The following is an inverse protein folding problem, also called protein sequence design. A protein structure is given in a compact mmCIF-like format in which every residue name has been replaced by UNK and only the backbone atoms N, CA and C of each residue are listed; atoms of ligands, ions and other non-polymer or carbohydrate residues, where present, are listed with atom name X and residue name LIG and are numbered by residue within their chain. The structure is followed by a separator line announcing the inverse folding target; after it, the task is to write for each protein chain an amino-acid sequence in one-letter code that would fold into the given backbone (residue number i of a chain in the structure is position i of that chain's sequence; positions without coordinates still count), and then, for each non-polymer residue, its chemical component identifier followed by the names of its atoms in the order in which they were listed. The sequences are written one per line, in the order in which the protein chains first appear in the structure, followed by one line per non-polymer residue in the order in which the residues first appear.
data_IF_166779089420
#
_entry.id   IF_166779089420
#
_cell.length_a   1.000
_cell.length_b   1.000
_cell.length_c   1.000
_cell.angle_alpha   90.00
_cell.angle_beta   90.00
_cell.angle_gamma   90.00
#
_symmetry.space_group_name_H-M   'P 1'
#
loop_
_entity.id
_entity.type
_entity.pdbx_description
1 polymer ?
#
# COMPACT_ATOMS: atom_id res chain seq x y z
N UNK A 1 -17.61 -38.72 29.75
CA UNK A 1 -17.95 -38.67 28.37
C UNK A 1 -18.65 -37.63 27.66
N UNK A 2 -17.66 -37.35 26.97
CA UNK A 2 -17.87 -36.26 25.10
C UNK A 2 -16.41 -36.22 25.12
N UNK A 3 -15.71 -36.70 23.70
CA UNK A 3 -14.65 -37.02 23.39
C UNK A 3 -14.70 -35.69 22.19
N UNK A 4 -13.80 -34.64 22.53
CA UNK A 4 -13.06 -33.76 21.48
C UNK A 4 -12.63 -34.37 20.62
N UNK A 5 -12.91 -33.99 19.38
CA UNK A 5 -12.40 -34.72 18.27
C UNK A 5 -11.66 -33.71 17.59
N UNK A 6 -10.08 -34.21 17.72
CA UNK A 6 -9.28 -33.53 17.26
C UNK A 6 -9.25 -33.11 15.53
N UNK A 7 -9.51 -32.26 14.79
CA UNK A 7 -9.82 -31.73 13.45
C UNK A 7 -7.97 -31.33 13.10
N UNK A 8 -7.62 -31.87 12.91
CA UNK A 8 -6.05 -32.27 11.84
C UNK A 8 -6.68 -31.25 10.71
N UNK A 9 -5.94 -29.60 11.16
CA UNK A 9 -5.63 -29.00 10.00
C UNK A 9 -4.44 -29.43 9.16
N UNK A 10 -4.90 -30.35 8.05
CA UNK A 10 -3.81 -30.58 7.19
C UNK A 10 -3.49 -29.21 6.47
N UNK A 11 -2.38 -28.56 6.27
CA UNK A 11 -2.09 -28.05 5.46
C UNK A 11 -1.39 -28.88 4.35
N UNK A 12 -2.05 -28.02 3.51
CA UNK A 12 -2.14 -28.78 1.87
C UNK A 12 -0.78 -27.63 1.79
N UNK A 13 0.58 -27.80 1.77
CA UNK A 13 1.88 -27.27 0.96
C UNK A 13 1.46 -26.92 -0.52
N UNK A 14 1.61 -26.01 -1.03
CA UNK A 14 1.19 -25.52 -2.31
C UNK A 14 2.61 -26.22 -3.28
N UNK A 15 2.20 -27.50 -3.48
CA UNK A 15 2.71 -28.32 -4.45
C UNK A 15 2.20 -27.87 -5.96
N UNK A 16 3.29 -27.63 -7.24
CA UNK A 16 2.67 -27.35 -8.38
C UNK A 16 1.61 -27.79 -8.87
N UNK A 17 0.78 -26.73 -9.00
CA UNK A 17 -0.13 -27.21 -10.08
C UNK A 17 -0.12 -28.23 -11.22
N UNK A 18 -0.55 -29.35 -11.10
CA UNK A 18 -0.54 -30.12 -12.49
C UNK A 18 -1.14 -29.26 -13.86
N UNK A 19 -0.10 -29.34 -14.84
CA UNK A 19 0.04 -28.89 -16.02
C UNK A 19 -1.85 -29.15 -16.62
N UNK A 20 -2.45 -30.16 -16.42
CA UNK A 20 -3.65 -30.93 -16.62
C UNK A 20 -4.95 -29.72 -16.21
N UNK A 21 -4.91 -28.77 -14.74
CA UNK A 21 -5.39 -28.01 -14.20
C UNK A 21 -5.42 -26.17 -15.11
N UNK A 22 -4.37 -25.91 -15.60
CA UNK A 22 -3.78 -24.99 -16.18
C UNK A 22 -5.00 -25.36 -17.44
N UNK A 23 -4.69 -26.51 -18.50
CA UNK A 23 -5.43 -26.66 -19.57
C UNK A 23 -7.23 -26.77 -19.25
N UNK A 24 -7.97 -27.14 -18.11
CA UNK A 24 -9.32 -26.75 -17.77
C UNK A 24 -9.78 -25.49 -17.48
N UNK A 25 -8.76 -24.42 -17.13
CA UNK A 25 -8.67 -22.89 -16.56
C UNK A 25 -8.54 -22.27 -18.06
N UNK A 26 -8.21 -22.59 -19.10
CA UNK A 26 -8.36 -22.06 -20.26
C UNK A 26 -10.00 -22.00 -21.46
N UNK A 27 -10.27 -23.02 -20.67
CA UNK A 27 -11.95 -22.96 -21.10
C UNK A 27 -13.31 -22.09 -20.58
N UNK A 28 -12.28 -21.15 -19.82
CA UNK A 28 -13.11 -20.34 -18.98
C UNK A 28 -14.32 -19.48 -20.54
N UNK A 29 -15.22 -19.45 -20.25
CA UNK A 29 -16.45 -18.57 -21.49
C UNK A 29 -16.59 -17.25 -20.79
N UNK A 30 -16.36 -16.16 -21.60
CA UNK A 30 -17.49 -14.75 -20.96
C UNK A 30 -18.34 -14.89 -19.93
N UNK A 31 -19.02 -15.96 -19.92
CA UNK A 31 -20.30 -15.83 -18.89
C UNK A 31 -19.87 -16.43 -17.53
N UNK A 32 -18.36 -16.74 -17.07
CA UNK A 32 -18.35 -17.13 -16.53
C UNK A 32 -18.14 -16.14 -15.24
N UNK A 33 -18.01 -15.66 -14.06
CA UNK A 33 -18.50 -15.25 -12.73
C UNK A 33 -17.21 -13.98 -13.27
N UNK A 34 -16.22 -14.25 -13.61
CA UNK A 34 -14.67 -13.91 -13.59
C UNK A 34 -14.57 -12.46 -14.71
N UNK A 35 -15.45 -12.55 -15.83
CA UNK A 35 -14.79 -11.53 -16.70
C UNK A 35 -15.94 -10.43 -16.51
N UNK A 36 -15.80 -9.63 -16.84
CA UNK A 36 -16.07 -8.11 -17.37
C UNK A 36 -17.45 -8.61 -18.46
N UNK A 37 -18.53 -8.16 -18.08
CA UNK A 37 -20.10 -8.70 -19.23
C UNK A 37 -19.98 -7.57 -20.50
N UNK A 38 -19.78 -8.39 -21.72
CA UNK A 38 -19.98 -7.74 -22.88
C UNK A 38 -20.93 -6.27 -22.59
N UNK A 39 -21.80 -6.28 -22.00
CA UNK A 39 -22.66 -5.00 -21.77
C UNK A 39 -22.20 -3.95 -21.29
N UNK A 40 -21.59 -4.23 -19.57
CA UNK A 40 -20.26 -2.86 -19.47
C UNK A 40 -19.43 -3.29 -20.32
N UNK A 41 -18.67 -3.49 -20.46
CA UNK A 41 -17.27 -3.12 -21.92
C UNK A 41 -18.23 -2.29 -22.91
N UNK A 42 -19.10 -2.38 -23.71
CA UNK A 42 -19.81 -1.50 -24.18
C UNK A 42 -19.91 0.14 -23.83
N UNK A 43 -20.63 -0.37 -22.33
CA UNK A 43 -20.74 0.96 -21.73
C UNK A 43 -19.66 1.76 -21.73
N UNK A 44 -18.61 1.08 -21.28
CA UNK A 44 -16.93 1.30 -20.41
C UNK A 44 -16.75 2.51 -21.45
N UNK A 45 -15.83 3.30 -20.74
CA UNK A 45 -15.40 4.50 -21.80
C UNK A 45 -13.83 4.66 -20.68
N UNK A 46 -12.84 4.95 -21.08
CA UNK A 46 -11.40 5.27 -20.55
C UNK A 46 -11.52 6.81 -19.97
N UNK A 47 -12.68 7.65 -20.59
CA UNK A 47 -12.23 9.02 -20.79
C UNK A 47 -12.69 9.69 -18.87
N UNK A 48 -12.44 10.61 -18.43
CA UNK A 48 -12.44 11.25 -17.11
C UNK A 48 -12.84 12.63 -17.51
N UNK A 49 -13.99 13.72 -16.66
CA UNK A 49 -14.33 14.72 -16.57
C UNK A 49 -13.16 15.76 -16.17
N UNK A 50 -12.33 15.28 -15.03
CA UNK A 50 -11.17 15.54 -13.92
C UNK A 50 -9.89 15.20 -14.54
N UNK A 51 -8.63 15.07 -15.10
CA UNK A 51 -7.40 13.86 -14.96
C UNK A 51 -6.43 14.81 -14.71
N UNK A 52 -5.21 14.60 -14.11
CA UNK A 52 -4.34 15.69 -13.66
C UNK A 52 -3.11 14.80 -14.23
N UNK A 53 -1.91 15.58 -14.48
CA UNK A 53 -0.73 15.10 -15.07
C UNK A 53 -0.22 14.20 -14.05
N UNK A 54 0.33 12.63 -14.48
CA UNK A 54 1.08 11.90 -13.71
C UNK A 54 2.38 11.57 -14.11
N UNK A 55 3.49 11.09 -13.25
CA UNK A 55 4.94 10.43 -13.40
C UNK A 55 4.58 8.86 -14.32
N UNK A 56 5.73 8.33 -14.37
CA UNK A 56 5.13 6.69 -15.54
C UNK A 56 4.85 6.32 -14.51
N UNK A 57 4.12 5.08 -14.82
CA UNK A 57 3.62 3.27 -14.37
C UNK A 57 4.86 3.16 -14.17
N UNK A 58 4.96 2.26 -12.53
CA UNK A 58 5.99 1.95 -11.80
C UNK A 58 5.34 0.20 -11.75
N UNK A 59 6.33 -0.58 -11.37
CA UNK A 59 6.46 -1.76 -10.96
C UNK A 59 6.84 -2.23 -9.50
N UNK A 60 6.33 -2.49 -8.45
CA UNK A 60 6.82 -3.10 -7.36
C UNK A 60 6.97 -5.31 -7.36
N UNK A 61 6.47 -5.35 -8.83
CA UNK A 61 6.53 -7.35 -9.28
C UNK A 61 5.78 -7.78 -7.79
N UNK A 62 6.51 -8.53 -7.44
CA UNK A 62 5.98 -9.63 -5.89
C UNK A 62 6.58 -9.11 -5.01
N UNK A 63 6.74 -7.30 -4.53
CA UNK A 63 7.08 -7.33 -3.38
C UNK A 63 6.03 -6.03 -3.08
N UNK A 64 5.62 -6.19 -1.30
CA UNK A 64 4.94 -5.77 -1.19
C UNK A 64 5.02 -3.69 -0.69
N UNK A 65 5.71 -3.19 -1.43
CA UNK A 65 5.81 -1.82 -2.10
C UNK A 65 4.59 -0.79 -2.14
N UNK A 66 3.73 -0.90 -2.29
CA UNK A 66 2.59 -0.52 -3.29
C UNK A 66 2.35 0.47 -2.54
N UNK A 67 2.31 0.65 -1.05
CA UNK A 67 2.32 1.72 -0.24
C UNK A 67 3.63 2.96 -0.70
N UNK A 68 4.97 2.47 -0.95
CA UNK A 68 6.37 3.77 -1.23
C UNK A 68 6.14 4.02 -2.82
N UNK A 69 5.17 3.08 -3.43
CA UNK A 69 4.83 3.38 -5.11
C UNK A 69 3.86 4.87 -5.12
N UNK A 70 2.51 4.39 -4.41
CA UNK A 70 1.65 5.07 -4.89
C UNK A 70 2.49 6.67 -3.77
N UNK A 71 2.82 6.56 -2.55
CA UNK A 71 2.99 8.01 -1.75
C UNK A 71 4.27 8.70 -2.59
N UNK A 72 5.09 8.18 -3.00
CA UNK A 72 6.15 8.82 -3.69
C UNK A 72 5.76 8.94 -5.01
N UNK A 73 5.38 8.40 -6.33
CA UNK A 73 4.43 8.58 -7.06
C UNK A 73 4.05 10.23 -6.73
N UNK A 74 3.06 10.57 -5.73
CA UNK A 74 2.75 12.03 -5.15
C UNK A 74 3.77 12.71 -5.40
N UNK A 75 4.48 12.13 -4.69
CA UNK A 75 5.86 13.90 -4.33
C UNK A 75 6.69 13.92 -5.51
N UNK A 76 6.80 12.67 -6.20
CA UNK A 76 7.38 13.04 -7.66
C UNK A 76 6.80 14.34 -8.43
N UNK A 77 5.42 13.91 -8.26
CA UNK A 77 4.40 15.04 -8.77
C UNK A 77 4.28 16.20 -8.62
N UNK A 78 4.35 16.13 -7.21
CA UNK A 78 4.61 17.71 -6.71
C UNK A 78 6.03 18.18 -6.55
N UNK A 79 6.83 17.24 -6.52
CA UNK A 79 8.50 17.94 -7.32
C UNK A 79 8.25 18.71 -8.84
N UNK A 80 7.68 17.59 -9.13
CA UNK A 80 7.62 18.19 -11.09
C UNK A 80 7.31 19.66 -11.40
N UNK A 81 5.62 19.65 -10.05
CA UNK A 81 4.89 20.98 -10.44
C UNK A 81 5.58 21.93 -10.20
N UNK A 82 6.42 21.77 -8.94
CA UNK A 82 7.07 23.14 -8.33
C UNK A 82 8.22 23.27 -8.57
N UNK A 83 8.98 22.36 -9.33
CA UNK A 83 10.23 22.81 -9.99
C UNK A 83 10.62 22.75 -11.57
N UNK A 84 9.92 22.14 -12.01
CA UNK A 84 10.02 21.37 -13.55
C UNK A 84 10.38 20.49 -13.77
N UNK A 85 11.36 19.79 -12.47
CA UNK A 85 11.96 18.80 -12.84
C UNK A 85 11.06 17.15 -12.72
N UNK A 86 12.09 16.65 -12.97
CA UNK A 86 11.50 14.91 -13.18
C UNK A 86 12.42 14.40 -12.00
N UNK A 87 12.17 14.28 -11.01
CA UNK A 87 13.15 13.40 -10.20
C UNK A 87 12.31 12.24 -9.44
N UNK A 88 13.17 11.20 -9.85
CA UNK A 88 12.82 9.37 -9.67
C UNK A 88 13.34 9.49 -8.16
N UNK A 89 12.67 9.02 -7.09
CA UNK A 89 13.24 8.51 -5.70
C UNK A 89 13.20 7.27 -5.90
N UNK A 90 14.14 6.75 -4.64
CA UNK A 90 14.69 5.35 -4.91
C UNK A 90 13.81 4.67 -3.53
N UNK A 91 12.69 3.74 -4.45
CA UNK A 91 11.80 2.80 -3.49
C UNK A 91 12.55 1.97 -2.93
N UNK A 92 13.77 1.38 -3.46
CA UNK A 92 14.66 0.53 -2.56
C UNK A 92 15.26 1.22 -1.53
N UNK A 93 15.86 2.43 -1.24
CA UNK A 93 16.45 3.07 -0.21
C UNK A 93 15.23 2.82 0.94
N UNK A 94 13.89 3.24 0.40
CA UNK A 94 12.96 3.27 1.30
C UNK A 94 12.95 2.28 2.05
N UNK A 95 12.57 1.07 0.89
CA UNK A 95 12.39 -0.55 1.26
C UNK A 95 13.60 -1.27 2.50
N UNK A 96 14.78 -0.61 2.08
CA UNK A 96 15.87 -1.11 2.96
C UNK A 96 15.78 -0.12 4.75
N UNK A 97 15.61 0.96 4.96
CA UNK A 97 14.99 1.73 5.54
C UNK A 97 14.00 1.36 6.16
N UNK A 98 12.53 0.82 5.64
CA UNK A 98 11.63 0.34 6.29
C UNK A 98 12.26 -1.08 7.02
N UNK A 99 13.17 -2.03 6.88
CA UNK A 99 13.35 -3.00 7.30
C UNK A 99 14.55 -2.72 8.11
N UNK A 100 15.19 -2.02 8.14
CA UNK A 100 16.30 -1.96 8.80
C UNK A 100 15.41 -1.06 10.72
N UNK A 101 14.25 -0.32 10.53
CA UNK A 101 13.34 0.00 11.50
C UNK A 101 12.54 -0.69 12.02
N UNK A 102 11.77 -1.76 11.34
CA UNK A 102 10.79 -2.96 11.75
C UNK A 102 12.27 -4.12 12.60
N UNK A 103 13.23 -4.53 12.28
CA UNK A 103 13.96 -4.91 12.86
C UNK A 103 14.20 -4.30 14.50
N UNK A 104 14.30 -3.15 14.37
CA UNK A 104 14.10 -2.84 16.01
C UNK A 104 13.10 -2.83 16.46
N UNK A 105 11.96 -2.68 15.72
CA UNK A 105 10.55 -2.96 16.56
C UNK A 105 10.73 -4.25 16.85
N UNK A 106 10.87 -5.25 15.96
CA UNK A 106 10.64 -6.95 16.06
C UNK A 106 11.34 -7.17 17.01
N UNK A 107 12.80 -6.70 17.73
CA UNK A 107 13.42 -6.85 19.05
C UNK A 107 13.03 -6.04 19.71
N UNK A 108 12.28 -5.45 20.12
CA UNK A 108 11.16 -4.53 21.67
C UNK A 108 10.23 -5.65 21.78
N UNK A 109 9.84 -5.97 20.18
CA UNK A 109 8.33 -6.54 20.84
C UNK A 109 8.25 -7.95 19.82
N UNK A 110 7.70 -9.04 20.28
CA UNK A 110 7.49 -10.31 19.31
C UNK A 110 5.99 -10.23 18.89
N UNK A 111 5.86 -9.32 19.37
CA UNK A 111 4.53 -9.05 18.71
C UNK A 111 4.25 -8.09 17.06
N UNK A 112 5.67 -7.29 17.21
CA UNK A 112 6.46 -6.41 15.81
C UNK A 112 6.71 -7.50 15.14
N UNK A 113 5.95 -7.74 14.31
CA UNK A 113 6.95 -8.86 13.13
C UNK A 113 7.26 -7.90 11.98
N UNK A 114 8.29 -8.13 11.14
CA UNK A 114 8.87 -7.89 9.94
C UNK A 114 8.08 -8.38 8.77
N UNK A 115 7.80 -7.24 7.75
CA UNK A 115 6.84 -7.38 6.56
C UNK A 115 7.25 -5.99 5.72
N UNK A 116 6.89 -6.45 4.88
CA UNK A 116 6.99 -5.90 3.08
C UNK A 116 6.04 -4.63 3.29
N UNK A 117 4.76 -4.77 3.68
CA UNK A 117 3.54 -3.83 3.45
C UNK A 117 3.94 -2.43 4.23
N UNK A 118 2.83 -1.47 4.31
CA UNK A 118 2.97 -0.25 4.87
C UNK A 118 1.44 0.73 4.54
N UNK A 119 2.17 1.92 4.53
CA UNK A 119 0.82 3.23 4.54
C UNK A 119 1.32 4.46 4.34
N UNK A 120 0.70 5.45 3.72
CA UNK A 120 1.28 6.44 3.24
C UNK A 120 1.54 6.93 4.37
N UNK A 121 0.98 7.23 5.81
CA UNK A 121 1.50 7.98 6.91
C UNK A 121 2.85 7.33 7.50
N UNK A 122 3.04 5.78 7.61
CA UNK A 122 4.66 4.91 7.71
C UNK A 122 5.88 5.82 6.74
N UNK A 123 5.55 5.89 5.49
CA UNK A 123 6.28 6.30 4.16
C UNK A 123 6.77 8.04 4.69
N UNK A 124 5.51 8.89 5.05
CA UNK A 124 6.46 9.70 5.47
C UNK A 124 7.17 10.04 6.50
N UNK A 125 6.84 9.29 7.60
CA UNK A 125 7.44 8.71 8.93
C UNK A 125 9.09 8.37 8.20
N UNK A 126 9.26 7.66 7.27
CA UNK A 126 10.70 7.08 7.07
C UNK A 126 11.23 8.50 6.25
N UNK A 127 10.91 8.77 5.66
CA UNK A 127 11.31 9.94 4.74
C UNK A 127 11.73 10.84 5.47
N UNK A 128 10.65 11.57 6.99
CA UNK A 128 11.37 12.41 7.82
C UNK A 128 12.52 11.76 8.47
N UNK A 129 12.04 10.40 8.65
CA UNK A 129 13.78 10.09 9.58
C UNK A 129 15.19 9.81 9.18
N UNK A 130 14.77 9.12 7.72
CA UNK A 130 15.62 8.79 7.01
C UNK A 130 15.78 9.54 5.65
N UNK A 131 15.14 10.52 5.52
CA UNK A 131 15.54 11.57 4.00
C UNK A 131 14.73 10.29 2.43
N UNK A 132 15.33 10.88 1.39
CA UNK A 132 15.04 9.93 0.62
C UNK A 132 16.51 10.14 -0.52
N UNK A 133 16.81 9.33 -1.74
CA UNK A 133 17.57 9.51 -2.48
C UNK A 133 17.07 9.70 -4.11
N UNK A 134 17.63 9.99 -4.47
CA UNK A 134 17.09 9.80 -6.50
C UNK A 134 17.60 8.07 -6.68
N UNK A 135 16.68 7.57 -7.40
CA UNK A 135 16.90 6.44 -8.10
C UNK A 135 17.53 6.08 -9.35
N UNK A 136 18.99 6.64 -8.79
CA UNK A 136 20.23 5.94 -9.78
C UNK A 136 21.17 5.80 -9.37
N UNK A 137 20.94 4.37 -10.07
CA UNK A 137 22.74 3.91 -9.84
C UNK A 137 24.22 4.09 -9.34
N UNK A 138 24.68 5.59 -9.84
CA UNK A 138 25.82 5.94 -9.06
C UNK A 138 25.47 6.74 -7.50
N UNK A 139 24.37 6.89 -7.37
CA UNK A 139 24.05 7.33 -5.82
C UNK A 139 23.69 6.22 -5.06
N UNK A 140 23.00 5.09 -5.42
CA UNK A 140 23.18 3.65 -4.75
C UNK A 140 21.80 2.69 -5.66
N UNK A 141 22.58 1.34 -5.71
CA UNK A 141 21.50 0.58 -5.51
C UNK A 141 22.02 -0.62 -4.49
N UNK A 142 20.68 -1.61 -4.93
CA UNK A 142 20.98 -2.57 -4.00
C UNK A 142 21.56 -3.82 -4.47
N UNK A 143 22.43 -4.48 -3.61
CA UNK A 143 23.15 -5.89 -4.40
C UNK A 143 21.51 -7.13 -4.58
N UNK A 144 20.48 -6.63 -4.58
CA UNK A 144 19.86 -8.03 -4.51
C UNK A 144 18.24 -6.62 -5.20
N UNK A 145 17.61 -6.68 -6.55
CA UNK A 145 16.17 -5.86 -6.53
C UNK A 145 15.61 -6.80 -5.99
N UNK A 146 14.79 -6.03 -4.62
CA UNK A 146 13.56 -6.68 -3.55
C UNK A 146 12.68 -7.16 -4.36
N UNK A 147 12.22 -6.18 -5.34
CA UNK A 147 10.83 -5.83 -6.11
C UNK A 147 11.16 -7.20 -7.17
N UNK A 148 12.17 -6.98 -8.13
CA UNK A 148 12.31 -8.14 -9.28
C UNK A 148 13.35 -9.62 -8.31
N UNK A 149 12.66 -9.61 -7.66
CA UNK A 149 13.36 -10.97 -6.62
C UNK A 149 12.08 -11.53 -5.92
N UNK A 150 12.22 -12.94 -5.89
CA UNK A 150 11.43 -13.89 -5.46
C UNK A 150 11.85 -13.75 -3.48
N UNK A 151 13.46 -13.12 -3.75
CA UNK A 151 14.17 -13.16 -2.65
C UNK A 151 13.54 -12.24 -1.34
N UNK A 152 13.06 -10.97 -1.69
CA UNK A 152 12.15 -10.07 -0.75
C UNK A 152 11.46 -10.77 0.36
N UNK A 153 10.68 -11.88 -0.24
CA UNK A 153 10.11 -12.79 0.96
C UNK A 153 10.59 -13.41 1.76
N UNK A 154 11.85 -14.04 1.05
CA UNK A 154 13.30 -15.34 1.92
C UNK A 154 13.68 -14.27 2.71
N UNK A 155 14.34 -12.84 2.43
CA UNK A 155 14.79 -12.08 3.77
C UNK A 155 13.66 -11.68 4.83
N UNK A 156 12.53 -11.47 4.14
CA UNK A 156 11.79 -10.78 6.07
C UNK A 156 11.73 -12.39 6.20
N UNK A 157 11.53 -13.46 6.39
CA UNK A 157 11.36 -14.68 6.80
C UNK A 157 12.80 -14.73 7.38
N UNK A 158 13.84 -14.70 7.19
CA UNK A 158 15.08 -14.84 7.69
C UNK A 158 14.96 -13.97 8.61
N UNK A 159 14.91 -12.73 8.63
CA UNK A 159 14.94 -11.74 9.53
C UNK A 159 13.88 -12.10 10.53
N UNK A 160 12.80 -12.53 10.48
CA UNK A 160 11.86 -12.98 11.39
C UNK A 160 12.24 -14.21 12.30
N UNK A 161 13.07 -15.23 11.81
CA UNK A 161 13.53 -16.11 12.04
C UNK A 161 14.67 -15.06 13.82
N UNK A 162 15.33 -14.71 12.62
CA UNK A 162 15.95 -14.28 14.20
C UNK A 162 15.61 -13.28 15.20
N UNK A 163 14.88 -12.36 14.81
CA UNK A 163 13.98 -11.91 16.05
C UNK A 163 13.25 -12.93 16.78
N UNK A 164 12.54 -14.13 16.37
CA UNK A 164 12.06 -14.88 17.04
C UNK A 164 13.48 -16.10 17.81
N UNK A 165 14.15 -15.79 17.65
CA UNK A 165 15.20 -16.81 18.35
C UNK A 165 15.83 -15.73 18.91
N UNK A 166 15.84 -14.49 19.06
CA UNK A 166 15.83 -13.46 20.23
C UNK A 166 15.21 -13.87 21.33
N UNK A 167 13.81 -13.17 20.82
CA UNK A 167 12.94 -13.56 22.12
C UNK A 167 12.78 -15.42 22.89
N UNK A 168 13.14 -16.27 22.17
CA UNK A 168 13.03 -17.68 22.80
C UNK A 168 14.58 -17.61 23.32
N UNK A 169 15.47 -16.97 23.32
CA UNK A 169 16.30 -17.02 23.94
C UNK A 169 16.80 -15.96 25.54
N UNK A 170 15.65 -15.23 24.97
CA UNK A 170 15.81 -13.97 26.21
C UNK A 170 14.47 -13.94 26.90
N UNK A 171 13.80 -15.29 26.72
CA UNK A 171 12.57 -15.39 27.40
C UNK A 171 12.81 -15.54 29.18
N UNK A 172 13.98 -16.32 29.57
CA UNK A 172 14.25 -16.25 30.92
C UNK A 172 14.87 -15.08 31.57
N UNK A 173 15.29 -14.44 30.82
CA UNK A 173 16.12 -12.99 31.09
C UNK A 173 15.13 -11.89 31.40
N UNK A 174 15.90 -11.22 32.59
CA UNK A 174 15.34 -9.63 32.76
C UNK A 174 14.98 -9.24 31.72
N UNK A 175 13.68 -8.32 31.29
CA UNK A 175 13.85 -7.21 30.52
C UNK A 175 14.67 -6.35 30.97
N UNK A 176 15.76 -5.62 30.25
CA UNK A 176 16.82 -4.45 30.11
C UNK A 176 17.92 -5.00 31.26
N UNK A 177 18.13 -6.48 31.60
CA UNK A 177 19.36 -6.72 32.28
C UNK A 177 20.56 -6.58 31.19
N UNK A 178 21.63 -6.65 31.50
CA UNK A 178 22.71 -6.43 30.54
C UNK A 178 22.50 -7.88 29.86
N UNK A 179 22.48 -8.65 30.75
CA UNK A 179 22.79 -10.10 29.41
C UNK A 179 21.29 -9.78 28.49
N UNK A 180 20.34 -9.12 28.58
CA UNK A 180 19.19 -9.30 27.61
C UNK A 180 19.53 -8.24 26.56
N UNK A 181 20.18 -7.10 27.01
CA UNK A 181 20.86 -5.81 25.74
C UNK A 181 22.21 -6.43 25.26
N UNK A 182 23.01 -7.20 25.78
CA UNK A 182 24.04 -8.00 25.18
C UNK A 182 23.14 -8.95 24.33
N UNK A 183 22.29 -9.56 24.41
CA UNK A 183 21.45 -10.66 23.33
C UNK A 183 20.92 -9.47 22.46
N UNK A 184 20.07 -8.69 22.59
CA UNK A 184 19.39 -8.20 21.93
C UNK A 184 20.00 -7.19 20.77
N UNK A 185 21.19 -6.61 21.30
CA UNK A 185 22.57 -6.10 20.87
C UNK A 185 23.33 -7.03 19.40
N UNK A 186 23.56 -8.41 19.90
CA UNK A 186 23.78 -9.39 19.14
C UNK A 186 22.61 -9.48 17.85
N UNK A 187 21.96 -10.10 18.23
CA UNK A 187 20.53 -9.88 17.67
C UNK A 187 20.88 -9.14 16.50
N UNK A 188 20.60 -7.36 16.56
CA UNK A 188 20.44 -6.61 15.93
C UNK A 188 21.79 -6.45 15.17
N UNK A 189 22.95 -6.65 15.16
CA UNK A 189 24.15 -7.21 14.66
C UNK A 189 23.66 -7.76 13.59
N UNK A 190 23.57 -9.18 13.53
CA UNK A 190 23.12 -10.36 12.73
C UNK A 190 22.01 -10.06 11.93
N UNK A 191 20.83 -9.34 12.60
CA UNK A 191 19.84 -8.95 11.36
C UNK A 191 20.17 -8.10 10.13
N UNK A 192 20.84 -6.92 10.58
CA UNK A 192 21.60 -5.56 9.97
C UNK A 192 22.38 -6.57 9.12
N UNK A 193 23.27 -7.34 9.50
CA UNK A 193 23.99 -8.26 8.56
C UNK A 193 23.40 -8.96 7.48
N UNK A 194 22.97 -9.32 8.07
CA UNK A 194 21.90 -10.66 6.57
C UNK A 194 21.10 -9.29 5.81
N UNK A 195 20.38 -8.31 6.22
CA UNK A 195 19.92 -7.22 5.25
C UNK A 195 20.77 -6.65 4.51
N UNK A 196 21.97 -6.59 4.92
CA UNK A 196 23.62 -5.94 4.45
C UNK A 196 23.89 -6.79 3.01
N UNK A 197 23.77 -8.12 2.98
CA UNK A 197 24.13 -8.77 1.97
C UNK A 197 22.96 -8.43 0.96
N UNK A 198 21.48 -8.08 1.21
CA UNK A 198 21.23 -7.83 0.11
C UNK A 198 21.33 -6.23 -0.07
N UNK A 199 21.62 -5.18 0.71
CA UNK A 199 21.27 -3.61 0.13
C UNK A 199 23.05 -3.04 0.15
N UNK A 200 24.09 -4.26 0.03
CA UNK A 200 25.73 -3.64 0.44
C UNK A 200 24.99 -2.35 1.70
N UNK A 201 26.06 -1.91 1.64
CA UNK A 201 26.23 0.25 2.31
C UNK A 201 24.94 1.15 1.93
N UNK A 202 24.22 1.34 2.47
CA UNK A 202 23.44 2.06 2.43
C UNK A 202 24.08 3.59 2.10
N UNK A 203 23.76 4.39 1.34
CA UNK A 203 24.10 5.93 1.17
C UNK A 203 24.48 7.00 2.37
N UNK A 204 25.18 7.23 3.11
CA UNK A 204 25.33 8.39 3.77
C UNK A 204 25.05 10.02 3.47
N UNK A 205 25.96 10.24 2.74
CA UNK A 205 26.37 10.81 1.55
C UNK A 205 26.46 10.84 0.56
N UNK A 206 25.85 11.30 -0.85
CA UNK A 206 26.33 11.34 -2.37
C UNK A 206 26.20 12.62 -3.24
N UNK A 207 27.11 12.98 -4.14
CA UNK A 207 27.20 14.11 -5.16
C UNK A 207 26.13 14.22 -6.18
N UNK A 208 25.28 15.34 -6.31
CA UNK A 208 24.53 15.77 -6.93
C UNK A 208 24.91 16.96 -7.52
N UNK A 209 25.05 17.32 -8.63
CA UNK A 209 25.68 18.61 -9.82
C UNK A 209 26.35 19.42 -8.51
N UNK A 210 27.46 18.46 -8.08
CA UNK A 210 28.83 19.48 -7.68
C UNK A 210 28.35 19.29 -5.77
N UNK A 211 27.30 19.18 -5.23
CA UNK A 211 26.86 19.39 -4.10
C UNK A 211 27.17 18.23 -3.14
N UNK A 212 27.61 17.93 -2.24
CA UNK A 212 27.48 16.75 -1.13
C UNK A 212 26.45 17.16 -0.24
N UNK A 213 24.93 16.29 -0.47
CA UNK A 213 23.81 15.92 0.14
C UNK A 213 23.78 14.39 0.96
N UNK A 214 23.61 14.62 2.25
CA UNK A 214 22.80 13.62 2.78
C UNK A 214 21.25 13.09 2.28
N UNK A 215 20.97 12.06 2.52
CA UNK A 215 19.51 11.73 2.28
C UNK A 215 18.76 12.45 2.99
N UNK A 216 18.79 13.35 4.02
CA UNK A 216 17.90 13.84 4.84
C UNK A 216 17.86 15.48 3.94
N UNK A 217 19.37 16.02 3.90
CA UNK A 217 19.35 17.15 3.02
C UNK A 217 19.11 17.65 1.43
N UNK A 218 18.69 16.55 1.27
CA UNK A 218 18.30 16.41 -0.39
C UNK A 218 16.48 15.98 -0.05
N UNK A 219 16.27 16.15 0.95
CA UNK A 219 14.92 15.26 1.33
C UNK A 219 14.48 17.12 1.68
N UNK A 220 15.05 17.56 2.57
CA UNK A 220 14.98 19.24 2.79
C UNK A 220 15.06 20.34 0.93
N UNK A 221 15.89 19.76 0.78
CA UNK A 221 15.85 20.76 -0.85
C UNK A 221 14.43 20.34 -1.89
N UNK A 222 14.10 19.02 -1.99
CA UNK A 222 13.07 18.91 -2.69
C UNK A 222 11.55 19.34 -1.99
N UNK A 223 11.84 19.66 -0.48
CA UNK A 223 10.74 20.11 0.05
C UNK A 223 10.64 21.28 0.10
N UNK A 224 11.41 22.40 -0.42
CA UNK A 224 11.91 23.71 0.22
C UNK A 224 10.56 24.61 -0.67
N UNK A 225 9.92 25.77 0.49
CA UNK A 225 9.06 25.85 0.07
C UNK A 225 7.69 25.00 -0.15
N UNK A 226 7.69 23.90 0.14
CA UNK A 226 6.43 22.98 0.26
C UNK A 226 6.22 22.12 1.87
N UNK A 227 5.54 23.05 2.48
CA UNK A 227 5.02 22.36 3.90
C UNK A 227 3.37 21.97 3.49
N UNK A 228 3.12 20.16 3.19
CA UNK A 228 2.09 19.81 3.31
C UNK A 228 1.56 19.55 4.65
N UNK A 229 0.22 19.79 4.55
CA UNK A 229 -0.50 19.35 5.87
C UNK A 229 -1.42 17.86 5.69
N UNK A 230 -0.75 16.79 5.70
CA UNK A 230 -0.49 15.06 5.57
C UNK A 230 -2.30 15.28 6.44
N UNK A 231 -3.36 14.57 6.10
CA UNK A 231 -4.35 14.01 6.50
C UNK A 231 -5.15 12.59 6.13
N UNK A 232 -4.66 11.63 6.97
CA UNK A 232 -5.11 10.34 6.76
C UNK A 232 -7.05 10.76 7.45
N UNK A 233 -7.74 10.19 6.30
CA UNK A 233 -9.25 10.24 6.18
C UNK A 233 -9.62 8.58 5.93
N UNK A 234 -10.21 7.79 6.68
CA UNK A 234 -11.18 6.78 7.27
C UNK A 234 -12.23 7.04 6.24
N UNK A 235 -13.13 6.12 6.27
CA UNK A 235 -14.67 6.13 5.98
C UNK A 235 -15.00 6.29 7.44
N UNK A 236 -16.10 6.78 7.67
CA UNK A 236 -18.06 6.07 8.86
C UNK A 236 -17.87 4.84 8.69
N UNK A 237 -17.27 4.63 9.62
CA UNK A 237 -17.53 2.58 10.17
C UNK A 237 -19.18 3.06 10.46
N UNK A 238 -20.13 2.11 10.10
CA UNK A 238 -21.29 1.47 10.81
C UNK A 238 -21.20 0.94 11.94
N UNK A 239 -21.24 1.12 13.36
CA UNK A 239 -20.75 0.66 14.22
C UNK A 239 -22.04 -0.78 14.65
N UNK A 240 -21.64 -1.74 14.61
CA UNK A 240 -22.06 -2.88 15.52
C UNK A 240 -23.41 -2.90 15.81
N UNK A 241 -25.03 -3.14 16.05
CA UNK A 241 -25.57 -3.07 17.08
C UNK A 241 -26.36 -4.07 17.51
N UNK A 242 -27.36 -4.10 18.36
CA UNK A 242 -28.00 -5.38 18.96
C UNK A 242 -27.04 -6.51 19.82
N UNK A 243 -27.35 -7.48 19.25
CA UNK A 243 -26.76 -8.98 19.82
C UNK A 243 -25.46 -8.78 19.20
N UNK A 244 -24.88 -8.63 17.85
CA UNK A 244 -24.00 -8.09 16.82
C UNK A 244 -23.26 -7.54 17.57
N UNK A 245 -23.13 -6.35 19.13
CA UNK A 245 -22.59 -5.53 19.19
C UNK A 245 -22.02 -6.12 20.63
N UNK A 246 -22.36 -7.17 21.09
CA UNK A 246 -22.70 -8.05 22.54
C UNK A 246 -21.47 -9.39 22.36
N UNK A 247 -21.54 -9.66 21.41
CA UNK A 247 -20.89 -10.80 20.83
C UNK A 247 -19.45 -10.50 20.54
N UNK A 248 -19.32 -9.64 19.25
CA UNK A 248 -18.10 -9.04 18.64
C UNK A 248 -17.29 -8.43 20.11
N UNK A 249 -15.96 -8.68 19.85
CA UNK A 249 -15.00 -7.91 20.41
C UNK A 249 -14.30 -6.94 19.37
N UNK A 250 -14.72 -6.61 18.33
CA UNK A 250 -14.48 -6.07 17.20
C UNK A 250 -14.81 -4.44 17.14
N UNK A 251 -13.73 -3.92 17.74
CA UNK A 251 -14.08 -2.45 17.62
C UNK A 251 -13.30 -1.57 16.60
N UNK A 252 -14.22 -0.54 16.44
CA UNK A 252 -13.71 0.25 15.24
C UNK A 252 -11.87 0.64 15.91
N UNK A 253 -11.14 0.41 14.23
CA UNK A 253 -9.03 0.57 14.36
C UNK A 253 -9.26 2.23 14.91
N UNK A 254 -8.67 1.58 16.03
CA UNK A 254 -7.92 2.89 17.04
C UNK A 254 -7.68 4.03 15.17
N UNK A 255 -7.35 5.04 15.66
CA UNK A 255 -7.00 6.33 14.88
C UNK A 255 -5.68 6.30 15.14
N UNK A 256 -4.57 6.29 14.17
CA UNK A 256 -3.01 6.34 14.18
C UNK A 256 -2.96 7.74 15.09
N UNK A 257 -1.93 7.95 16.39
CA UNK A 257 -1.55 8.61 17.36
C UNK A 257 -0.86 9.77 16.77
N UNK A 258 0.13 9.78 15.62
CA UNK A 258 0.91 10.26 14.78
C UNK A 258 0.86 11.14 13.65
N UNK A 259 -0.41 10.76 13.42
CA UNK A 259 -0.96 11.47 11.66
C UNK A 259 -1.98 12.08 12.29
N UNK A 260 -2.16 13.22 12.06
CA UNK A 260 -4.14 14.04 11.96
C UNK A 260 -4.71 13.20 10.87
N UNK A 261 -5.59 12.60 11.81
CA UNK A 261 -6.65 11.94 11.26
C UNK A 261 -8.06 12.14 11.57
N UNK A 262 -8.69 11.55 10.18
CA UNK A 262 -10.30 12.07 10.49
C UNK A 262 -11.22 10.70 10.36
N UNK A 263 -12.37 10.24 10.68
CA UNK A 263 -13.44 9.51 10.10
C UNK A 263 -14.45 10.34 9.28
N UNK A 264 -14.64 10.17 7.98
CA UNK A 264 -15.38 11.04 7.39
C UNK A 264 -16.34 10.15 7.05
N UNK A 265 -18.07 10.66 6.23
CA UNK A 265 -18.57 10.26 5.18
C UNK A 265 -18.18 9.95 3.65
N UNK A 266 -18.55 8.97 3.21
CA UNK A 266 -18.46 8.96 1.75
C UNK A 266 -18.62 10.47 0.68
N UNK A 267 -19.43 11.02 0.98
CA UNK A 267 -19.60 12.17 0.29
C UNK A 267 -18.30 13.61 0.91
N UNK A 268 -18.35 13.58 1.75
CA UNK A 268 -16.56 13.79 2.29
C UNK A 268 -15.42 13.70 2.02
N UNK A 269 -15.38 12.31 1.69
CA UNK A 269 -14.18 12.01 0.96
C UNK A 269 -14.36 12.33 -0.72
N UNK A 270 -15.20 11.71 -0.88
CA UNK A 270 -15.18 11.81 -2.23
C UNK A 270 -15.16 13.63 -2.71
N UNK A 271 -15.88 14.57 -2.11
CA UNK A 271 -15.50 16.20 -2.38
C UNK A 271 -13.85 16.57 -2.06
N UNK A 272 -13.43 16.05 -1.22
CA UNK A 272 -11.90 16.05 -0.58
C UNK A 272 -10.92 15.43 -1.95
N UNK A 273 -11.12 14.32 -2.62
CA UNK A 273 -10.55 13.73 -3.78
C UNK A 273 -11.39 15.02 -4.96
N UNK A 274 -12.13 14.91 -5.12
CA UNK A 274 -12.69 15.94 -6.46
C UNK A 274 -11.75 17.20 -6.33
N UNK A 275 -11.83 18.12 -5.01
CA UNK A 275 -10.63 18.85 -4.48
C UNK A 275 -9.41 19.00 -5.25
N UNK A 276 -9.14 17.70 -4.38
CA UNK A 276 -7.50 17.35 -4.80
C UNK A 276 -7.25 17.56 -6.16
N UNK A 277 -7.87 16.83 -7.13
CA UNK A 277 -7.81 16.90 -8.49
C UNK A 277 -7.44 18.14 -9.30
N UNK A 278 -8.78 18.66 -8.93
CA UNK A 278 -8.94 20.21 -9.36
C UNK A 278 -7.72 20.77 -8.93
N UNK A 279 -7.21 21.00 -8.10
CA UNK A 279 -5.87 21.41 -7.78
C UNK A 279 -4.47 20.90 -8.10
N UNK A 280 -4.73 19.82 -9.07
CA UNK A 280 -3.67 19.17 -9.87
C UNK A 280 -2.82 18.38 -8.30
N UNK A 281 -3.33 17.56 -7.35
CA UNK A 281 -3.09 17.07 -6.60
C UNK A 281 -3.08 14.97 -6.53
N UNK A 282 -2.81 14.56 -6.84
CA UNK A 282 -2.88 13.30 -6.75
C UNK A 282 -3.25 12.74 -5.51
N UNK A 283 -3.95 11.57 -5.22
CA UNK A 283 -4.69 11.15 -3.88
C UNK A 283 -4.27 9.70 -3.65
N UNK A 284 -3.74 9.51 -2.39
CA UNK A 284 -3.01 8.23 -2.45
C UNK A 284 -4.51 7.17 -1.67
N UNK A 285 -4.92 6.58 -2.18
CA UNK A 285 -5.91 5.47 -2.02
C UNK A 285 -5.50 4.07 -1.42
N UNK A 286 -5.72 4.05 -0.29
CA UNK A 286 -5.64 2.65 -0.04
C UNK A 286 -7.36 1.61 0.49
N UNK A 287 -7.03 0.40 0.37
CA UNK A 287 -8.37 -0.29 -0.08
C UNK A 287 -7.79 -1.87 -0.03
N UNK A 288 -8.91 -2.66 -0.03
CA UNK A 288 -8.90 -3.61 -0.33
C UNK A 288 -9.16 -4.03 -1.61
N UNK A 289 -8.18 -5.15 -1.89
CA UNK A 289 -8.22 -5.13 -3.33
C UNK A 289 -8.66 -6.93 -3.70
N UNK A 290 -10.10 -6.92 -3.49
CA UNK A 290 -10.91 -7.81 -4.11
C UNK A 290 -10.82 -8.20 -5.22
N UNK A 291 -10.28 -9.33 -5.62
CA UNK A 291 -10.00 -9.45 -6.65
C UNK A 291 -10.65 -10.16 -7.49
N UNK A 292 -12.29 -10.75 -6.98
CA UNK A 292 -13.20 -11.02 -7.75
C UNK A 292 -14.00 -9.88 -8.60
N UNK A 293 -13.60 -8.46 -8.17
CA UNK A 293 -14.60 -7.33 -8.76
C UNK A 293 -13.70 -6.36 -9.10
N UNK A 294 -12.33 -7.03 -9.79
CA UNK A 294 -11.38 -6.39 -10.62
C UNK A 294 -10.57 -7.04 -11.78
N UNK A 295 -11.12 -6.86 -12.58
CA UNK A 295 -10.43 -7.50 -13.83
C UNK A 295 -9.08 -7.22 -14.53
N UNK A 296 -8.22 -7.71 -14.28
CA UNK A 296 -6.60 -7.42 -14.56
C UNK A 296 -6.14 -6.94 -15.68
N UNK A 297 -6.83 -7.95 -16.70
CA UNK A 297 -6.47 -7.43 -18.39
C UNK A 297 -7.01 -6.22 -18.97
N UNK A 298 -8.57 -5.56 -18.36
CA UNK A 298 -9.65 -4.75 -18.77
C UNK A 298 -8.67 -3.12 -17.80
N UNK A 299 -8.34 -3.71 -16.35
CA UNK A 299 -8.09 -2.49 -15.03
C UNK A 299 -9.27 -2.41 -14.84
N UNK A 300 -10.97 -2.82 -15.32
CA UNK A 300 -12.43 -2.30 -14.60
C UNK A 300 -12.04 -3.31 -13.15
N UNK A 301 -12.70 -1.94 -11.84
CA UNK A 301 -12.95 -2.58 -10.92
C UNK A 301 -14.37 -2.21 -10.62
N UNK A 302 -15.48 -2.85 -10.70
CA UNK A 302 -16.87 -2.80 -10.41
C UNK A 302 -17.40 -3.96 -10.09
N UNK A 303 -18.45 -4.11 -8.99
CA UNK A 303 -19.08 -5.11 -8.35
C UNK A 303 -20.35 -5.39 -10.20
N UNK A 304 -20.28 -4.10 -10.41
CA UNK A 304 -21.62 -4.54 -11.23
C UNK A 304 -21.16 -4.82 -12.81
N UNK A 305 -19.73 -4.98 -12.86
CA UNK A 305 -19.14 -5.36 -13.91
C UNK A 305 -19.07 -6.62 -14.34
N UNK A 306 -19.43 -7.52 -13.64
CA UNK A 306 -19.45 -9.03 -13.77
C UNK A 306 -21.03 -9.45 -13.62
N UNK A 307 -20.48 -10.50 -14.06
CA UNK A 307 -21.91 -11.43 -13.97
C UNK A 307 -22.80 -12.07 -12.37
N UNK A 308 -22.86 -10.72 -11.53
CA UNK A 308 -23.24 -11.17 -10.06
C UNK A 308 -24.80 -11.44 -9.96
N UNK A 309 -25.11 -12.10 -8.64
CA UNK A 309 -26.26 -12.84 -9.30
C UNK A 309 -27.30 -11.45 -8.32
N UNK A 310 -28.61 -11.41 -8.46
CA UNK A 310 -29.20 -10.30 -8.57
C UNK A 310 -29.52 -9.84 -6.92
N UNK A 311 -29.72 -8.99 -6.69
CA UNK A 311 -29.30 -8.24 -4.90
C UNK A 311 -27.91 -8.71 -4.41
N UNK A 312 -27.32 -9.42 -4.93
CA UNK A 312 -25.78 -9.61 -4.69
C UNK A 312 -25.42 -7.85 -4.02
N UNK A 313 -24.68 -8.02 -2.84
CA UNK A 313 -23.67 -7.08 -1.94
C UNK A 313 -22.62 -7.69 -1.42
N UNK A 314 -21.24 -7.19 -1.20
CA UNK A 314 -20.85 -7.41 -0.58
C UNK A 314 -20.78 -7.10 0.77
N UNK A 315 -20.71 -8.08 1.91
CA UNK A 315 -20.69 -7.93 3.28
C UNK A 315 -20.09 -6.94 3.72
N UNK A 316 -20.69 -5.52 4.81
CA UNK A 316 -19.60 -4.70 4.96
C UNK A 316 -18.23 -4.58 5.51
N UNK A 317 -17.48 -4.23 5.47
CA UNK A 317 -16.25 -4.29 5.86
C UNK A 317 -15.90 -5.08 7.30
N UNK A 318 -16.79 -4.59 8.94
CA UNK A 318 -16.47 -4.97 9.55
C UNK A 318 -17.21 -6.67 9.81
N UNK A 319 -18.12 -7.06 8.88
CA UNK A 319 -17.99 -8.54 8.92
C UNK A 319 -16.81 -9.52 8.24
N UNK A 320 -16.23 -9.08 6.95
CA UNK A 320 -15.21 -9.40 6.32
C UNK A 320 -14.19 -9.41 6.95
N UNK A 321 -14.02 -8.47 7.88
CA UNK A 321 -13.01 -8.82 8.99
C UNK A 321 -13.22 -9.81 10.41
N UNK A 322 -13.96 -9.38 10.56
CA UNK A 322 -14.43 -10.43 11.50
C UNK A 322 -14.89 -12.00 10.95
N UNK A 323 -14.90 -12.49 9.82
CA UNK A 323 -14.89 -13.77 9.12
C UNK A 323 -13.10 -13.91 8.66
N UNK A 324 -12.51 -13.09 8.71
CA UNK A 324 -10.87 -13.19 7.85
C UNK A 324 -10.91 -13.35 6.42
N UNK A 325 -12.68 -13.18 5.70
CA UNK A 325 -12.67 -12.98 4.56
C UNK A 325 -12.58 -11.50 3.43
N UNK A 326 -11.59 -10.64 4.09
CA UNK A 326 -11.25 -9.78 3.36
C UNK A 326 -10.23 -10.16 2.46
N UNK A 327 -9.62 -9.58 1.35
CA UNK A 327 -8.73 -9.71 0.56
C UNK A 327 -7.65 -8.83 0.65
N UNK A 328 -6.62 -9.10 0.30
CA UNK A 328 -5.45 -8.08 0.99
C UNK A 328 -5.24 -6.93 0.77
N UNK A 329 -4.78 -5.57 1.81
CA UNK A 329 -4.96 -4.33 1.43
C UNK A 329 -3.78 -3.91 0.34
N UNK A 330 -4.18 -3.23 -0.62
CA UNK A 330 -3.16 -2.01 -1.21
C UNK A 330 -3.57 -0.64 -1.46
N UNK A 331 -2.55 -0.29 -1.93
CA UNK A 331 -2.13 1.05 -2.06
C UNK A 331 -1.95 1.40 -3.70
N UNK A 332 -2.37 2.88 -3.87
CA UNK A 332 -2.40 3.48 -5.41
C UNK A 332 -2.65 4.69 -5.32
N UNK A 333 -2.34 5.40 -6.66
CA UNK A 333 -2.90 6.91 -6.53
C UNK A 333 -4.12 7.02 -7.30
N UNK A 334 -5.01 8.06 -6.72
CA UNK A 334 -6.12 8.19 -7.82
C UNK A 334 -5.66 9.72 -8.48
N UNK A 335 -5.88 9.51 -9.82
CA UNK A 335 -4.71 10.84 -11.11
C UNK A 335 -5.95 11.15 -11.77
N UNK A 336 -7.15 10.47 -11.78
CA UNK A 336 -8.64 11.42 -11.98
C UNK A 336 -9.73 11.19 -11.66
N UNK A 337 -10.96 11.63 -11.96
CA UNK A 337 -12.41 11.34 -11.73
C UNK A 337 -12.84 11.68 -12.83
N UNK A 338 -14.51 10.63 -13.25
CA UNK A 338 -15.24 10.96 -14.17
C UNK A 338 -16.44 11.47 -13.18
N UNK A 339 -17.10 12.58 -13.66
CA UNK A 339 -17.90 12.84 -12.87
C UNK A 339 -19.61 12.57 -13.52
N UNK A 340 -20.74 12.55 -13.09
CA UNK A 340 -21.63 12.91 -14.07
C UNK A 340 -22.09 14.49 -13.67
N UNK A 341 -23.39 14.43 -14.68
CA UNK A 341 -23.88 15.89 -14.52
C UNK A 341 -24.04 16.44 -12.90
N UNK A 342 -24.41 15.77 -11.49
CA UNK A 342 -24.75 16.53 -10.91
C UNK A 342 -23.21 16.93 -10.20
N UNK A 343 -22.23 16.25 -10.19
CA UNK A 343 -20.42 16.64 -10.26
C UNK A 343 -20.37 15.25 -9.26
N UNK A 344 -21.47 14.06 -9.21
CA UNK A 344 -20.72 12.80 -8.02
C UNK A 344 -20.03 11.54 -8.93
N UNK A 345 -19.24 11.35 -8.38
CA UNK A 345 -18.02 10.27 -9.15
C UNK A 345 -18.81 9.18 -9.58
N UNK A 346 -17.95 8.78 -11.19
CA UNK A 346 -18.82 7.82 -11.16
C UNK A 346 -17.51 6.89 -11.65
N UNK A 347 -16.43 6.97 -11.70
CA UNK A 347 -15.30 6.37 -11.43
C UNK A 347 -14.26 6.95 -11.50
N UNK A 348 -13.09 6.74 -10.76
CA UNK A 348 -12.27 7.43 -10.32
C UNK A 348 -10.74 6.70 -11.74
N UNK A 349 -9.79 6.84 -11.85
CA UNK A 349 -8.61 6.79 -12.53
C UNK A 349 -7.37 6.62 -12.06
N UNK A 350 -7.57 5.22 -11.98
CA UNK A 350 -6.18 4.70 -10.82
C UNK A 350 -5.01 4.21 -11.36
N UNK A 351 -3.86 5.45 -11.23
CA UNK A 351 -2.35 4.77 -11.19
C UNK A 351 -2.15 3.69 -10.48
N UNK A 352 -2.01 2.66 -10.95
CA UNK A 352 -0.89 1.72 -10.11
C UNK A 352 0.21 1.16 -10.34
N UNK A 353 0.88 0.22 -10.20
CA UNK A 353 2.02 0.02 -9.33
C UNK A 353 2.40 -1.31 -9.92
N UNK A 354 2.09 -1.88 -11.25
CA UNK A 354 1.89 -3.23 -11.04
C UNK A 354 2.56 -3.27 -12.52
N UNK A 355 3.32 -2.41 -13.39
CA UNK A 355 3.90 -2.13 -14.60
C UNK A 355 2.80 -1.84 -15.84
N UNK A 356 3.32 -1.52 -16.81
CA UNK A 356 2.24 -1.03 -17.86
C UNK A 356 1.28 -2.29 -18.96
N UNK A 357 2.06 -3.16 -18.11
CA UNK A 357 1.16 -4.75 -18.92
C UNK A 357 0.05 -4.84 -18.47
N UNK A 358 -0.48 -4.37 -17.25
CA UNK A 358 -1.12 -4.30 -16.24
C UNK A 358 -2.45 -3.89 -16.10
N UNK A 359 -3.82 -3.72 -16.52
CA UNK A 359 -5.06 -3.38 -16.66
C UNK A 359 -4.57 -2.45 -17.88
N UNK A 360 -5.40 -1.15 -18.22
CA UNK A 360 -5.08 -0.39 -19.48
C UNK A 360 -3.76 0.63 -19.18
N UNK A 361 -3.06 -0.04 -19.83
CA UNK A 361 -1.20 0.65 -19.26
C UNK A 361 -1.11 0.73 -18.07
N UNK A 362 -0.98 0.56 -17.04
CA UNK A 362 -1.03 0.59 -15.77
C UNK A 362 -1.95 1.03 -14.49
N UNK A 363 -2.78 1.78 -15.67
CA UNK A 363 -4.23 2.53 -14.89
C UNK A 363 -5.46 1.24 -14.88
N UNK A 364 -6.18 1.47 -13.71
CA UNK A 364 -7.32 0.91 -13.41
C UNK A 364 -8.18 1.89 -13.18
N UNK A 365 -9.37 1.63 -13.79
CA UNK A 365 -10.82 2.19 -13.85
C UNK A 365 -11.63 1.32 -12.56
N UNK A 366 -11.80 2.24 -11.88
CA UNK A 366 -12.40 2.36 -10.52
C UNK A 366 -13.45 2.53 -10.03
N UNK A 367 -14.70 1.88 -9.99
CA UNK A 367 -15.98 2.57 -10.67
C UNK A 367 -16.45 3.03 -9.05
N UNK A 368 -17.64 3.32 -8.89
CA UNK A 368 -18.00 4.25 -7.01
C UNK A 368 -17.78 2.71 -6.36
N UNK A 369 -19.35 1.55 -6.89
CA UNK A 369 -19.61 1.08 -6.43
C UNK A 369 -18.48 0.03 -5.64
N UNK A 370 -16.68 -0.08 -6.34
CA UNK A 370 -16.27 -0.97 -6.00
C UNK A 370 -15.85 0.04 -4.76
N UNK A 371 -15.24 1.43 -5.36
CA UNK A 371 -14.70 2.43 -4.44
C UNK A 371 -15.84 2.13 -2.96
N UNK A 372 -17.07 2.21 -2.80
CA UNK A 372 -17.46 2.27 -1.50
C UNK A 372 -17.97 1.11 -0.58
N UNK A 373 -17.35 -0.04 -1.26
CA UNK A 373 -17.54 -0.96 -0.65
C UNK A 373 -16.20 -1.42 -0.17
N UNK A 374 -15.16 -1.02 -1.14
CA UNK A 374 -13.35 -1.71 -0.26
C UNK A 374 -12.21 -0.39 -0.31
N UNK A 375 -12.82 0.57 -0.15
CA UNK A 375 -11.73 1.67 0.66
C UNK A 375 -11.68 1.70 1.54
N UNK A 376 -10.10 2.17 1.95
CA UNK A 376 -10.14 1.66 3.81
C UNK A 376 -9.64 2.84 3.93
N UNK A 377 -8.72 3.62 3.35
CA UNK A 377 -8.65 5.28 3.77
C UNK A 377 -8.12 5.58 2.42
N UNK A 378 -8.09 7.15 2.39
CA UNK A 378 -7.43 8.39 1.53
C UNK A 378 -6.10 9.08 2.06
N UNK A 379 -5.08 9.53 1.44
CA UNK A 379 -4.07 10.27 2.55
C UNK A 379 -3.90 11.73 1.31
N UNK A 380 -4.64 12.59 1.71
CA UNK A 380 -3.99 13.81 1.20
C UNK A 380 -3.59 14.88 1.52
N UNK A 381 -2.86 15.92 1.33
CA UNK A 381 -2.53 16.89 1.70
C UNK A 381 -4.06 17.91 1.69
N UNK A 382 -4.41 18.77 2.87
CA UNK A 382 -5.03 19.43 3.34
C UNK A 382 -5.07 20.32 3.06
N UNK A 383 -6.26 20.84 1.88
CA UNK A 383 -6.16 21.38 1.14
C UNK A 383 -7.10 22.99 1.55
N UNK A 384 -7.50 22.98 2.22
CA UNK A 384 -8.00 24.04 3.32
C UNK A 384 -6.75 24.80 4.13
N UNK A 385 -5.74 24.54 4.02
CA UNK A 385 -4.10 25.09 4.11
C UNK A 385 -3.11 25.49 3.46
N UNK A 386 -3.36 24.89 2.10
CA UNK A 386 -2.25 25.42 0.83
C UNK A 386 -3.36 26.38 0.01
N UNK A 387 -3.17 27.10 0.01
CA UNK A 387 -3.20 28.48 -0.97
C UNK A 387 -2.89 28.17 -1.98
N UNK A 388 -3.56 28.17 -3.37
CA UNK A 388 -2.69 27.99 -4.28
C UNK A 388 -1.86 28.92 -4.54
N UNK A 389 -0.65 28.83 -4.99
CA UNK A 389 0.34 29.80 -5.77
C UNK A 389 -0.39 30.67 -6.50
N UNK A 390 -0.22 31.64 -6.18
CA UNK A 390 -0.55 32.60 -7.25
C UNK A 390 0.55 32.96 -8.51
N UNK A 391 0.19 32.94 -9.41
CA UNK A 391 0.56 32.83 -10.78
C UNK A 391 2.13 34.35 -10.50
#
# INVERSE_FOLDING_TARGET
MKKLIFILFLSLQAGAFPSLCLKAFKKLTPGELRYVTPEFLKKHSPKYSLEIGHTEVSDQCAYGSCWLHARLSHIEQEIKKRSGQEIKLSRHYLIAQSLLDRIEDALESPLSPIFQGGNAHYADGLMKRFGVIPDHPEIWKPRVQFEKSPHGGRLVYFLNARAAKFHNDAKDLVPESKAYLDLQDEARKDMRAILKTYTGPLPQKFTLADKTLSPKAFSKYLTQGYNPKPLWVFPEVEPLSGNLKRESSLQAAALPTYAKSSRESLEKIEKRIIKALQNGQSVTLSYENNTLFADRDTGIMSINAFATPEGFSPPPRLYRDAFMSGNGQHAVDIVGADLDAEGRIIKLKIKNSWGTESGDNGFYHMYRDYFENFMTSIYVSDSEATRPSQP
#
